data_IF_643682969763
#
_entry.id   IF_643682969763
#
_cell.length_a   1.000
_cell.length_b   1.000
_cell.length_c   1.000
_cell.angle_alpha   90.00
_cell.angle_beta   90.00
_cell.angle_gamma   90.00
#
_symmetry.space_group_name_H-M   'P 1'
#
loop_
_entity.id
_entity.type
_entity.pdbx_description
1 polymer ?
#
# COMPACT_ATOMS: atom_id res chain seq x y z
N UNK A 1 18.86 2.56 -16.48
CA UNK A 1 18.48 3.02 -15.47
C UNK A 1 16.85 3.27 -15.00
N UNK A 2 16.14 2.52 -15.81
CA UNK A 2 14.91 2.47 -15.50
C UNK A 2 13.86 1.76 -14.76
N UNK A 3 14.86 0.92 -13.84
CA UNK A 3 13.83 0.20 -12.94
C UNK A 3 14.11 0.74 -11.67
N UNK A 4 14.84 1.50 -11.32
CA UNK A 4 14.98 2.36 -9.81
C UNK A 4 13.15 3.22 -9.48
N UNK A 5 12.74 4.21 -10.93
CA UNK A 5 11.75 5.09 -11.37
C UNK A 5 10.38 4.47 -11.04
N UNK A 6 10.17 3.33 -11.49
CA UNK A 6 9.37 2.35 -11.52
C UNK A 6 9.01 1.81 -9.77
N UNK A 7 9.59 1.65 -9.01
CA UNK A 7 9.41 1.14 -7.72
C UNK A 7 8.78 2.10 -6.75
N UNK A 8 9.24 3.42 -6.69
CA UNK A 8 9.09 4.52 -6.16
C UNK A 8 7.63 4.44 -5.25
N UNK A 9 7.20 4.18 -5.23
CA UNK A 9 5.29 4.35 -5.33
C UNK A 9 4.98 2.87 -5.21
N UNK A 10 5.44 1.71 -5.23
CA UNK A 10 5.04 0.97 -5.27
C UNK A 10 3.73 0.27 -5.74
N UNK A 11 2.91 0.84 -6.61
CA UNK A 11 1.93 0.72 -7.02
C UNK A 11 1.41 -0.94 -7.77
N UNK A 12 2.56 -1.99 -8.34
CA UNK A 12 2.20 -2.63 -8.62
C UNK A 12 1.67 -3.99 -7.43
N UNK A 13 2.95 -3.63 -6.49
CA UNK A 13 2.63 -4.83 -5.25
C UNK A 13 1.55 -4.30 -4.44
N UNK A 14 0.96 -2.80 -4.52
CA UNK A 14 -0.21 -2.32 -3.43
C UNK A 14 -1.47 -3.30 -4.55
N UNK A 15 -1.67 -2.95 -5.55
CA UNK A 15 -2.50 -3.27 -6.74
C UNK A 15 -2.53 -4.95 -6.59
N UNK A 16 -1.65 -5.69 -6.64
CA UNK A 16 -1.79 -7.31 -6.01
C UNK A 16 -2.30 -7.25 -4.50
N UNK A 17 -2.10 -6.45 -3.81
CA UNK A 17 -2.34 -6.28 -2.46
C UNK A 17 -4.22 -6.27 -2.26
N UNK A 18 -4.17 -4.96 -3.04
CA UNK A 18 -5.94 -4.99 -3.23
C UNK A 18 -6.77 -5.90 -3.80
N UNK A 19 -6.16 -6.82 -4.67
CA UNK A 19 -6.90 -7.88 -5.56
C UNK A 19 -6.89 -8.96 -4.43
N UNK A 20 -6.07 -9.44 -3.78
CA UNK A 20 -6.13 -9.95 -2.56
C UNK A 20 -6.83 -10.17 -1.46
N UNK A 21 -7.09 -8.46 -0.89
CA UNK A 21 -8.01 -8.15 0.15
C UNK A 21 -9.84 -8.41 -0.62
N UNK A 22 -9.63 -7.92 -1.99
CA UNK A 22 -11.23 -8.07 -2.60
C UNK A 22 -11.55 -9.21 -2.42
N UNK A 23 -10.41 -9.90 -3.24
CA UNK A 23 -11.22 -11.80 -3.08
C UNK A 23 -11.29 -12.57 -1.57
N UNK A 24 -10.33 -12.22 -0.56
CA UNK A 24 -10.78 -12.42 0.29
C UNK A 24 -12.24 -12.35 1.56
N UNK A 25 -12.05 -10.46 1.12
CA UNK A 25 -13.65 -9.91 1.59
C UNK A 25 -14.86 -10.32 0.69
N UNK A 26 -14.57 -11.10 -0.49
CA UNK A 26 -16.11 -11.63 -1.20
C UNK A 26 -15.87 -12.82 -0.36
N UNK A 27 -15.16 -13.81 0.05
CA UNK A 27 -15.00 -14.84 1.16
C UNK A 27 -15.90 -15.32 2.31
N UNK A 28 -15.72 -13.82 2.97
CA UNK A 28 -16.17 -13.60 4.38
C UNK A 28 -17.44 -12.87 4.37
N UNK A 29 -17.07 -12.35 3.08
CA UNK A 29 -19.01 -11.79 3.06
C UNK A 29 -18.52 -10.50 3.75
N UNK A 30 -17.45 -9.88 3.74
CA UNK A 30 -16.95 -8.67 4.41
C UNK A 30 -17.61 -7.77 3.13
N UNK A 31 -17.76 -7.62 2.00
CA UNK A 31 -18.08 -7.01 1.08
C UNK A 31 -19.45 -6.26 1.24
N UNK A 32 -20.18 -7.18 1.37
CA UNK A 32 -21.52 -6.81 2.00
C UNK A 32 -21.85 -6.08 3.12
N UNK A 33 -20.55 -5.49 3.80
CA UNK A 33 -20.68 -4.62 4.89
C UNK A 33 -20.31 -3.12 3.73
N UNK A 34 -21.07 -2.19 3.56
CA UNK A 34 -21.01 -1.35 2.98
C UNK A 34 -19.31 -0.03 3.38
N UNK A 35 -19.08 -0.12 4.60
CA UNK A 35 -18.10 0.51 5.05
C UNK A 35 -17.39 -0.02 4.52
N UNK A 36 -16.88 -1.30 4.58
CA UNK A 36 -15.94 -1.81 4.16
C UNK A 36 -15.63 -1.76 2.94
N UNK A 37 -16.58 -2.00 2.07
CA UNK A 37 -16.84 -1.88 0.59
C UNK A 37 -16.01 -0.61 0.05
N UNK A 38 -16.91 0.74 0.72
CA UNK A 38 -16.73 2.07 0.50
C UNK A 38 -15.02 2.40 0.64
N UNK A 39 -14.40 2.03 1.67
CA UNK A 39 -12.68 1.89 1.62
C UNK A 39 -12.13 0.95 1.27
N UNK A 40 -12.48 -0.03 0.53
CA UNK A 40 -11.55 -0.63 -0.74
C UNK A 40 -11.48 0.38 -1.78
N UNK A 41 -12.92 0.22 -2.17
CA UNK A 41 -13.09 0.99 -3.34
C UNK A 41 -12.44 2.45 -3.58
N UNK A 42 -12.19 3.16 -2.49
CA UNK A 42 -11.27 4.39 -2.39
C UNK A 42 -10.25 3.66 -2.81
N UNK A 43 -9.41 3.35 -1.64
CA UNK A 43 -8.31 2.69 -1.90
C UNK A 43 -7.80 1.93 -3.45
N UNK A 44 -8.78 1.75 -3.82
CA UNK A 44 -8.30 1.25 -5.29
C UNK A 44 -8.58 1.88 -6.47
N UNK A 45 -9.22 3.23 -6.13
CA UNK A 45 -9.53 4.63 -6.97
C UNK A 45 -8.24 5.51 -6.27
N UNK A 46 -7.89 5.60 -5.65
CA UNK A 46 -6.51 6.39 -4.95
C UNK A 46 -5.28 5.74 -5.86
N UNK A 47 -5.00 4.28 -5.96
CA UNK A 47 -4.38 3.66 -6.39
C UNK A 47 -4.18 3.82 -8.04
N UNK A 48 -5.49 3.76 -8.66
CA UNK A 48 -5.50 4.04 -10.37
C UNK A 48 -5.07 5.85 -10.21
N UNK A 49 -5.37 6.20 -9.43
CA UNK A 49 -5.22 7.95 -9.49
C UNK A 49 -3.81 7.92 -8.98
N UNK A 50 -2.97 7.14 -8.63
CA UNK A 50 -1.41 7.17 -8.56
C UNK A 50 -0.81 6.54 -9.67
N UNK A 51 -0.96 5.52 -9.93
CA UNK A 51 -1.03 4.52 -11.44
C UNK A 51 -0.97 5.63 -12.50
N UNK A 52 -2.02 6.75 -13.18
CA UNK A 52 -1.84 7.58 -13.82
C UNK A 52 -1.15 8.81 -13.59
N UNK A 53 -0.91 9.14 -12.73
CA UNK A 53 -0.10 10.57 -12.15
C UNK A 53 1.51 9.60 -12.12
N UNK A 54 1.64 8.71 -11.91
CA UNK A 54 3.31 8.16 -12.02
C UNK A 54 3.45 7.87 -13.96
N UNK A 55 2.22 7.52 -14.07
CA UNK A 55 2.31 7.73 -15.62
C UNK A 55 3.05 9.08 -16.39
N UNK A 56 2.27 9.71 -16.22
CA UNK A 56 2.25 11.18 -16.59
C UNK A 56 3.89 11.99 -16.05
N UNK A 57 3.93 11.83 -14.65
CA UNK A 57 5.45 12.09 -14.12
C UNK A 57 6.45 11.47 -15.21
N UNK A 58 6.32 10.12 -15.30
CA UNK A 58 7.02 9.52 -16.47
C UNK A 58 7.08 10.19 -17.76
N UNK A 59 6.56 10.23 -18.01
CA UNK A 59 6.17 10.73 -19.53
C UNK A 59 7.08 12.21 -19.61
N UNK A 60 6.47 12.63 -18.65
CA UNK A 60 6.89 14.55 -18.66
C UNK A 60 8.37 14.70 -18.13
N UNK A 61 8.81 13.46 -17.79
CA UNK A 61 11.00 13.43 -17.69
C UNK A 61 11.47 13.23 -18.50
N UNK A 62 11.63 14.91 -18.97
CA UNK A 62 13.20 15.10 -19.63
C UNK A 62 13.89 14.82 -19.04
N UNK A 63 15.27 14.24 -19.82
CA UNK A 63 16.33 14.05 -19.48
C UNK A 63 17.20 14.01 -17.86
N UNK A 64 15.97 13.35 -17.40
CA UNK A 64 16.67 12.83 -15.87
C UNK A 64 17.19 13.44 -15.08
N UNK A 65 16.20 14.53 -14.81
CA UNK A 65 16.14 15.73 -13.75
C UNK A 65 15.39 14.66 -12.33
N UNK A 66 15.85 15.09 -11.26
CA UNK A 66 14.54 15.20 -10.44
C UNK A 66 13.72 15.75 -10.43
N UNK A 67 12.21 15.30 -10.57
CA UNK A 67 11.01 15.73 -10.95
C UNK A 67 10.73 15.84 -8.91
N UNK A 68 10.05 16.85 -8.34
CA UNK A 68 9.20 17.27 -7.25
C UNK A 68 8.12 16.15 -7.12
N UNK A 69 7.23 15.92 -8.19
CA UNK A 69 6.44 15.18 -8.22
C UNK A 69 6.56 13.32 -7.55
N UNK A 70 7.68 12.89 -7.84
CA UNK A 70 8.03 11.53 -7.03
C UNK A 70 8.42 11.71 -5.94
N UNK A 71 8.53 13.09 -5.23
CA UNK A 71 7.75 12.89 -3.46
C UNK A 71 6.88 12.90 -2.89
N UNK A 72 5.99 13.59 -3.87
CA UNK A 72 4.06 12.88 -4.03
C UNK A 72 3.71 11.74 -4.15
N UNK A 73 4.60 11.21 -5.23
CA UNK A 73 4.91 9.43 -5.72
C UNK A 73 4.59 8.75 -4.15
N UNK A 74 6.02 8.80 -3.89
CA UNK A 74 6.59 8.30 -2.31
C UNK A 74 5.61 8.17 -1.50
N UNK A 75 4.84 9.58 -1.07
CA UNK A 75 4.23 9.63 0.12
C UNK A 75 3.26 9.14 -0.61
N UNK A 76 2.02 8.96 -1.24
CA UNK A 76 0.64 8.49 -1.41
C UNK A 76 1.23 7.20 -1.22
N UNK A 77 1.92 6.69 -2.18
CA UNK A 77 2.43 4.98 -2.89
C UNK A 77 2.52 4.49 -0.98
N UNK A 78 3.40 5.27 -0.54
CA UNK A 78 3.38 4.54 1.08
C UNK A 78 2.18 4.43 1.99
N UNK A 79 1.08 5.75 1.83
CA UNK A 79 0.30 5.45 2.80
C UNK A 79 -0.98 4.41 2.25
N UNK A 80 -0.88 3.95 0.66
CA UNK A 80 -1.42 3.12 -0.14
C UNK A 80 -1.41 1.82 0.65
N UNK A 81 0.14 1.69 0.35
CA UNK A 81 0.58 0.32 1.02
C UNK A 81 0.75 -0.35 2.44
N UNK A 82 0.27 1.18 3.53
CA UNK A 82 -0.30 0.77 4.99
C UNK A 82 -2.07 0.35 4.84
N UNK A 83 -2.70 1.21 3.84
CA UNK A 83 -3.91 0.91 3.59
C UNK A 83 -4.11 -0.36 3.47
N UNK A 84 -3.61 -1.06 2.04
CA UNK A 84 -3.95 -1.87 1.45
C UNK A 84 -4.04 -3.66 2.68
N UNK A 85 -2.58 -3.32 3.66
CA UNK A 85 -2.25 -4.19 4.00
C UNK A 85 -3.48 -4.09 5.37
N UNK A 86 -3.91 -3.10 5.87
CA UNK A 86 -5.14 -3.04 7.03
C UNK A 86 -5.71 -3.55 6.98
N UNK A 87 -6.37 -3.14 5.41
CA UNK A 87 -7.79 -3.93 5.03
C UNK A 87 -7.62 -5.16 5.22
N UNK A 88 -6.35 -5.73 4.33
CA UNK A 88 -6.14 -7.66 4.46
C UNK A 88 -5.88 -8.25 6.13
N UNK A 89 -5.93 -7.19 6.97
CA UNK A 89 -5.70 -7.80 8.62
C UNK A 89 -7.24 -7.93 8.71
N UNK A 90 -7.94 -6.62 8.60
CA UNK A 90 -9.11 -6.50 8.74
C UNK A 90 -10.22 -7.36 8.11
N UNK A 91 -9.86 -8.06 7.06
CA UNK A 91 -10.79 -8.94 6.20
C UNK A 91 -10.22 -10.62 6.96
N UNK A 92 -9.14 -10.44 7.20
CA UNK A 92 -8.40 -11.95 8.12
C UNK A 92 -9.15 -12.08 9.56
N UNK A 93 -9.49 -11.08 10.24
CA UNK A 93 -10.03 -10.86 11.43
C UNK A 93 -9.41 -12.07 12.70
N UNK A 94 -9.47 -12.64 13.68
CA UNK A 94 -9.32 -13.61 14.34
C UNK A 94 -8.44 -14.48 13.68
N UNK A 95 -8.64 -14.36 12.45
CA UNK A 95 -7.43 -15.53 11.85
C UNK A 95 -6.14 -15.10 11.49
N UNK A 96 -6.09 -13.91 11.78
CA UNK A 96 -4.61 -12.91 11.73
C UNK A 96 -4.07 -13.16 13.00
N UNK A 97 -4.36 -13.63 14.73
CA UNK A 97 -3.83 -13.90 15.65
C UNK A 97 -2.79 -15.26 15.48
N UNK A 98 -3.51 -16.53 15.01
CA UNK A 98 -2.52 -17.71 14.56
C UNK A 98 -1.25 -17.09 14.08
N UNK A 99 0.07 -17.38 14.96
CA UNK A 99 1.11 -16.79 14.28
C UNK A 99 2.59 -17.65 14.49
N UNK A 100 3.19 -18.27 13.59
CA UNK A 100 4.58 -19.79 13.62
C UNK A 100 3.13 -21.31 14.44
N UNK A 101 2.87 -22.59 13.64
CA UNK A 101 2.89 -23.53 14.16
C UNK A 101 4.25 -24.02 14.85
N UNK A 102 5.11 -23.27 15.14
CA UNK A 102 6.04 -23.71 15.91
C UNK A 102 6.23 -24.61 17.19
N UNK A 103 4.63 -24.95 17.74
CA UNK A 103 4.43 -26.04 19.15
C UNK A 103 4.15 -27.06 17.97
N UNK A 104 3.81 -27.41 17.02
CA UNK A 104 3.91 -28.32 16.24
C UNK A 104 2.09 -28.81 15.51
N UNK A 105 1.20 -27.65 16.43
CA UNK A 105 -0.58 -28.02 16.30
C UNK A 105 -0.81 -27.51 14.48
N UNK A 106 -1.66 -28.19 13.80
CA UNK A 106 -1.62 -27.93 13.21
C UNK A 106 -2.82 -26.53 13.00
N UNK A 107 -2.25 -25.49 12.32
CA UNK A 107 -3.37 -23.77 12.48
C UNK A 107 -4.53 -23.67 11.60
N UNK A 108 -5.72 -24.12 11.69
CA UNK A 108 -6.78 -24.20 11.20
C UNK A 108 -7.06 -22.86 10.18
N UNK A 109 -6.80 -21.44 10.87
CA UNK A 109 -6.82 -20.76 10.17
C UNK A 109 -5.73 -20.69 8.55
N UNK A 110 -6.36 -20.35 7.71
CA UNK A 110 -5.89 -20.20 6.31
C UNK A 110 -4.56 -19.45 6.53
N UNK A 111 -3.15 -19.81 5.48
CA UNK A 111 -1.89 -19.12 5.61
C UNK A 111 -1.54 -17.96 5.26
N UNK A 112 -2.86 -17.45 4.50
CA UNK A 112 -2.63 -15.76 3.89
C UNK A 112 -3.24 -15.32 5.17
N UNK A 113 -4.25 -15.49 5.82
CA UNK A 113 -4.71 -14.82 7.40
C UNK A 113 -3.51 -14.67 8.46
N UNK A 114 -2.95 -16.49 8.20
CA UNK A 114 -1.95 -15.99 9.84
C UNK A 114 -0.84 -15.28 9.20
N UNK A 115 -0.55 -14.48 8.16
CA UNK A 115 0.14 -14.43 8.00
C UNK A 115 0.18 -12.66 7.48
N UNK A 116 -0.79 -12.36 7.71
CA UNK A 116 -1.38 -10.75 7.28
C UNK A 116 -0.96 -9.88 8.43
N UNK A 117 -1.04 -10.39 9.54
CA UNK A 117 -0.78 -9.31 10.95
C UNK A 117 0.81 -8.92 10.80
N UNK A 118 1.64 -9.89 10.71
CA UNK A 118 3.26 -9.72 10.59
C UNK A 118 3.65 -8.89 9.39
N UNK A 119 2.84 -8.64 8.34
CA UNK A 119 2.60 -8.01 6.88
C UNK A 119 2.34 -6.80 7.60
N UNK A 120 1.05 -6.37 7.99
CA UNK A 120 0.59 -5.47 8.08
C UNK A 120 1.70 -4.59 9.20
N UNK A 121 2.50 -5.20 10.10
CA UNK A 121 3.34 -4.63 10.96
C UNK A 121 4.34 -4.29 10.54
N UNK A 122 5.24 -5.23 8.90
CA UNK A 122 6.44 -5.04 8.47
C UNK A 122 6.17 -3.88 7.47
N UNK A 123 4.63 -3.34 7.28
CA UNK A 123 4.86 -2.50 6.37
C UNK A 123 4.09 -1.06 6.42
N UNK A 124 4.43 -0.73 8.38
CA UNK A 124 4.07 0.22 8.86
C UNK A 124 5.85 1.19 8.72
N UNK A 125 6.97 0.50 8.82
CA UNK A 125 8.03 0.98 8.25
C UNK A 125 8.20 1.88 6.93
N UNK A 126 7.28 1.93 6.06
CA UNK A 126 6.99 2.19 4.41
C UNK A 126 7.04 3.52 4.63
N UNK A 127 6.41 4.26 5.98
CA UNK A 127 6.32 5.63 5.62
C UNK A 127 8.06 6.08 6.70
N UNK A 128 8.73 5.28 7.06
CA UNK A 128 9.77 5.98 7.67
C UNK A 128 11.35 5.86 6.46
N UNK A 129 11.10 4.45 6.06
CA UNK A 129 12.13 3.90 5.47
C UNK A 129 12.63 5.17 4.16
N UNK A 130 13.55 5.14 3.29
CA UNK A 130 13.69 5.90 1.92
C UNK A 130 13.29 7.20 1.82
N UNK A 131 13.34 8.22 3.04
CA UNK A 131 12.48 9.27 3.12
C UNK A 131 11.19 9.02 4.04
N UNK A 132 11.17 9.85 5.65
CA UNK A 132 10.12 9.86 5.60
C UNK A 132 8.87 10.70 5.55
N UNK A 133 7.79 10.23 5.72
CA UNK A 133 6.30 10.75 5.40
C UNK A 133 6.44 12.49 5.99
N UNK A 134 7.30 12.77 6.65
CA UNK A 134 7.47 14.36 7.14
C UNK A 134 8.57 15.09 6.21
N UNK A 135 9.42 13.85 6.38
CA UNK A 135 10.29 14.81 5.00
C UNK A 135 10.16 14.90 3.44
N UNK A 136 9.33 13.94 3.23
CA UNK A 136 8.52 14.13 1.83
C UNK A 136 7.34 15.21 1.84
N UNK A 137 6.89 15.50 3.21
CA UNK A 137 5.70 16.95 2.98
C UNK A 137 6.75 18.14 3.11
N UNK A 138 8.18 18.09 3.86
CA UNK A 138 8.79 19.62 3.92
C UNK A 138 9.31 19.63 2.31
N UNK A 139 9.51 18.92 1.40
CA UNK A 139 10.24 18.39 -0.11
C UNK A 139 8.80 18.93 -0.72
N UNK A 140 7.63 18.59 -0.70
CA UNK A 140 6.62 19.17 -1.40
C UNK A 140 6.54 20.67 -1.09
N UNK A 141 6.25 20.78 -0.17
CA UNK A 141 6.24 22.61 0.64
C UNK A 141 7.31 23.53 -0.18
N UNK A 142 8.63 22.98 0.11
CA UNK A 142 9.66 23.72 -0.45
C UNK A 142 9.82 23.35 -1.85
N UNK A 143 9.67 22.55 -2.53
CA UNK A 143 9.75 22.35 -4.14
C UNK A 143 8.78 22.71 -4.76
N UNK A 144 7.55 22.64 -4.29
CA UNK A 144 6.07 22.63 -5.47
C UNK A 144 5.76 24.39 -4.82
N UNK A 145 5.56 24.34 -3.51
CA UNK A 145 4.63 25.49 -2.89
C UNK A 145 5.67 26.54 -2.54
N UNK A 146 6.77 26.51 -3.02
CA UNK A 146 7.52 27.65 -2.03
C UNK A 146 7.42 28.01 -1.16
N UNK A 147 7.32 27.29 -0.06
CA UNK A 147 7.02 27.22 1.56
C UNK A 147 8.13 27.31 2.35
#
# INVERSE_FOLDING_TARGET
>A
MGNERTGIAGVGRTKVRLAEVKKHAAQTGLLHDPLFAARLAEAENELLALELTQARVVSDSADGKPNPASSVLKLRGSQLQQIATELLVEVAGPDALPADGSHGDEIASPTWAQTSAARYLNYRKTSIYGGSNEVQRNIIASTILGL
#
